data_IF_939649144067
#
_entry.id   IF_939649144067
#
_cell.length_a   1.000
_cell.length_b   1.000
_cell.length_c   1.000
_cell.angle_alpha   90.00
_cell.angle_beta   90.00
_cell.angle_gamma   90.00
#
_symmetry.space_group_name_H-M   'P 1'
#
loop_
_entity.id
_entity.type
_entity.pdbx_description
1 polymer ?
#
# COMPACT_ATOMS: atom_id res chain seq x y z
N UNK A 1 -4.87 12.72 -16.85
CA UNK A 1 -6.50 12.72 -17.10
C UNK A 1 -7.22 13.11 -15.49
N UNK A 2 -8.35 13.77 -15.99
CA UNK A 2 -8.59 14.27 -14.57
C UNK A 2 -9.65 13.19 -13.43
N UNK A 3 -10.02 13.03 -12.21
CA UNK A 3 -10.22 12.07 -11.38
C UNK A 3 -11.70 11.85 -11.90
N UNK A 4 -12.70 12.74 -12.25
CA UNK A 4 -14.14 12.50 -12.88
C UNK A 4 -13.85 11.79 -13.74
N UNK A 5 -12.81 12.41 -15.51
CA UNK A 5 -12.92 11.46 -16.20
C UNK A 5 -12.44 9.85 -16.18
N UNK A 6 -11.66 9.97 -15.64
CA UNK A 6 -11.28 8.38 -14.85
C UNK A 6 -12.34 7.66 -14.74
N UNK A 7 -13.16 8.48 -13.27
CA UNK A 7 -13.98 7.51 -12.42
C UNK A 7 -15.31 7.72 -13.52
N UNK A 8 -15.74 8.64 -14.90
CA UNK A 8 -16.43 8.63 -15.89
C UNK A 8 -16.22 7.30 -16.89
N UNK A 9 -14.78 6.71 -17.05
CA UNK A 9 -14.08 5.90 -17.79
C UNK A 9 -15.19 4.45 -17.66
N UNK A 10 -14.61 4.32 -15.91
CA UNK A 10 -14.44 3.37 -15.28
C UNK A 10 -16.57 2.44 -15.37
N UNK A 11 -16.56 3.74 -14.93
CA UNK A 11 -18.56 3.65 -14.59
C UNK A 11 -18.83 3.19 -16.30
N UNK A 12 -18.49 4.00 -16.99
CA UNK A 12 -18.59 3.56 -18.41
C UNK A 12 -18.59 1.74 -18.81
N UNK A 13 -17.34 1.59 -18.64
CA UNK A 13 -16.82 0.16 -18.91
C UNK A 13 -17.86 -0.93 -17.88
N UNK A 14 -18.11 -0.73 -17.07
CA UNK A 14 -18.78 -1.53 -16.52
C UNK A 14 -20.27 -1.41 -16.68
N UNK A 15 -21.17 -0.43 -16.54
CA UNK A 15 -22.41 -0.25 -17.43
C UNK A 15 -22.39 -0.86 -18.56
N UNK A 16 -21.56 -0.60 -19.55
CA UNK A 16 -21.52 -1.54 -20.86
C UNK A 16 -21.00 -2.63 -21.37
N UNK A 17 -20.29 -3.02 -20.90
CA UNK A 17 -19.37 -4.50 -20.91
C UNK A 17 -19.60 -5.56 -19.71
N UNK A 18 -19.25 -4.96 -18.21
CA UNK A 18 -18.92 -5.90 -17.51
C UNK A 18 -20.75 -6.14 -16.74
N UNK A 19 -21.24 -5.17 -16.57
CA UNK A 19 -22.93 -5.30 -15.87
C UNK A 19 -23.77 -6.36 -17.04
N UNK A 20 -23.53 -5.84 -18.18
CA UNK A 20 -24.40 -6.86 -19.58
C UNK A 20 -24.10 -7.97 -19.63
N UNK A 21 -22.55 -8.39 -19.76
CA UNK A 21 -21.62 -9.64 -19.96
C UNK A 21 -20.41 -9.16 -18.90
N UNK A 22 -20.94 -10.38 -17.38
CA UNK A 22 -19.73 -10.54 -17.18
C UNK A 22 -18.76 -11.79 -17.05
N UNK A 23 -17.81 -10.81 -18.33
CA UNK A 23 -16.93 -12.06 -19.09
C UNK A 23 -15.96 -12.60 -17.68
N UNK A 24 -15.65 -12.13 -16.64
CA UNK A 24 -15.00 -13.20 -15.68
C UNK A 24 -15.66 -14.07 -14.50
N UNK A 25 -16.65 -14.44 -15.34
CA UNK A 25 -17.66 -15.73 -14.73
C UNK A 25 -17.09 -16.62 -15.18
N UNK A 26 -17.13 -17.76 -14.50
CA UNK A 26 -17.01 -19.28 -15.32
C UNK A 26 -18.81 -19.71 -16.46
N UNK A 27 -18.31 -20.25 -16.95
CA UNK A 27 -19.74 -20.27 -18.20
C UNK A 27 -20.20 -21.61 -17.94
N UNK A 28 -19.99 -22.59 -16.64
CA UNK A 28 -21.04 -23.33 -16.28
C UNK A 28 -22.27 -22.44 -14.87
N UNK A 29 -22.92 -23.14 -14.79
CA UNK A 29 -24.26 -22.90 -14.11
C UNK A 29 -23.88 -23.03 -12.88
N UNK A 30 -22.54 -23.57 -12.24
CA UNK A 30 -22.20 -24.06 -10.83
C UNK A 30 -22.24 -22.96 -9.61
N UNK A 31 -23.06 -22.84 -8.94
CA UNK A 31 -23.49 -21.77 -8.16
C UNK A 31 -22.18 -21.22 -6.97
N UNK A 32 -21.26 -22.32 -6.96
CA UNK A 32 -20.16 -22.63 -5.38
C UNK A 32 -18.82 -21.36 -5.60
N UNK A 33 -18.70 -21.53 -7.46
CA UNK A 33 -17.13 -20.83 -7.56
C UNK A 33 -17.55 -19.92 -8.91
N UNK A 34 -18.54 -18.77 -8.87
CA UNK A 34 -18.66 -18.35 -10.14
C UNK A 34 -17.82 -17.56 -10.89
N UNK A 35 -16.85 -17.22 -10.41
CA UNK A 35 -15.26 -16.30 -10.79
C UNK A 35 -14.49 -17.25 -11.50
N UNK A 36 -14.17 -17.06 -12.37
CA UNK A 36 -13.10 -17.56 -13.35
C UNK A 36 -11.64 -17.14 -13.05
N UNK A 37 -10.61 -17.93 -12.65
CA UNK A 37 -9.31 -17.06 -12.23
C UNK A 37 -8.66 -16.53 -13.02
N UNK A 38 -8.45 -17.32 -14.28
CA UNK A 38 -7.79 -16.76 -16.02
C UNK A 38 -8.56 -15.67 -16.32
N UNK A 39 -9.59 -15.85 -16.47
CA UNK A 39 -10.66 -14.37 -17.04
C UNK A 39 -10.43 -13.02 -15.76
N UNK A 40 -10.68 -13.45 -14.84
CA UNK A 40 -10.49 -12.92 -13.73
C UNK A 40 -8.93 -11.60 -14.10
N UNK A 41 -7.98 -12.89 -14.23
CA UNK A 41 -6.43 -11.96 -14.17
C UNK A 41 -6.64 -11.38 -15.74
N UNK A 42 -6.81 -11.50 -16.74
CA UNK A 42 -6.76 -10.85 -17.83
C UNK A 42 -7.71 -9.68 -18.01
N UNK A 43 -8.95 -9.77 -16.94
CA UNK A 43 -9.51 -8.09 -17.20
C UNK A 43 -9.06 -7.34 -15.91
N UNK A 44 -8.25 -7.70 -14.96
CA UNK A 44 -7.23 -7.26 -14.26
C UNK A 44 -5.90 -6.44 -14.72
N UNK A 45 -5.06 -7.26 -16.09
CA UNK A 45 -4.65 -6.67 -16.92
C UNK A 45 -4.73 -5.36 -17.47
N UNK A 46 -5.99 -5.45 -18.20
CA UNK A 46 -6.85 -4.74 -18.84
C UNK A 46 -6.87 -3.41 -17.89
N UNK A 47 -7.06 -3.77 -16.90
CA UNK A 47 -7.55 -2.45 -16.00
C UNK A 47 -6.00 -1.78 -15.30
N UNK A 48 -4.71 -2.38 -15.31
CA UNK A 48 -3.63 -2.35 -15.17
C UNK A 48 -3.22 -1.22 -16.14
N UNK A 49 -3.17 -1.85 -17.67
CA UNK A 49 -2.99 -1.17 -18.83
C UNK A 49 -3.54 0.11 -19.09
N UNK A 50 -5.14 0.28 -18.87
CA UNK A 50 -5.70 1.62 -18.74
C UNK A 50 -4.82 2.46 -17.42
N UNK A 51 -4.75 2.03 -16.48
CA UNK A 51 -4.43 3.10 -15.18
C UNK A 51 -2.60 3.91 -15.76
N UNK A 52 -2.19 2.77 -16.44
CA UNK A 52 -0.97 3.22 -16.84
C UNK A 52 -1.09 3.80 -18.09
N UNK A 53 -1.71 3.82 -19.11
CA UNK A 53 -2.03 4.98 -20.45
C UNK A 53 -2.55 6.06 -19.78
N UNK A 54 -3.61 6.18 -18.88
CA UNK A 54 -4.10 7.28 -17.83
C UNK A 54 -3.01 7.79 -17.11
N UNK A 55 -1.90 7.47 -16.58
CA UNK A 55 -1.22 7.81 -15.70
C UNK A 55 -2.03 7.92 -14.24
N UNK A 56 -2.46 7.06 -13.72
CA UNK A 56 -3.76 6.45 -12.57
C UNK A 56 -3.18 5.34 -11.60
N UNK A 57 -2.77 5.47 -10.59
CA UNK A 57 -2.24 5.05 -9.57
C UNK A 57 -3.81 3.36 -9.33
N UNK A 58 -2.73 2.33 -9.49
CA UNK A 58 -4.04 0.75 -9.38
C UNK A 58 -4.22 1.03 -8.30
N UNK A 59 -5.74 0.52 -7.72
CA UNK A 59 -6.41 0.57 -6.85
C UNK A 59 -7.14 -0.41 -6.43
N UNK A 60 -7.43 -1.04 -5.72
CA UNK A 60 -8.69 -1.87 -5.66
C UNK A 60 -9.72 -1.71 -5.69
N UNK A 61 -10.05 -0.04 -5.30
CA UNK A 61 -11.55 0.57 -5.33
C UNK A 61 -11.72 0.76 -6.97
N UNK A 62 -10.41 1.41 -7.49
CA UNK A 62 -10.73 1.24 -8.97
C UNK A 62 -11.29 0.12 -10.30
N UNK A 63 -10.47 -0.87 -9.30
CA UNK A 63 -10.85 -2.28 -9.70
C UNK A 63 -12.60 -2.70 -9.64
N UNK A 64 -12.96 -2.52 -8.18
CA UNK A 64 -14.00 -2.18 -7.85
C UNK A 64 -15.36 -1.74 -8.46
N UNK A 65 -14.71 -0.42 -9.09
CA UNK A 65 -15.49 0.30 -10.22
C UNK A 65 -15.51 0.14 -11.43
N UNK A 66 -14.32 -0.40 -12.28
CA UNK A 66 -14.03 -1.10 -13.54
C UNK A 66 -14.79 -2.19 -14.07
N UNK A 67 -14.88 -3.02 -12.44
CA UNK A 67 -15.33 -4.83 -12.46
C UNK A 67 -17.12 -4.81 -12.19
N UNK A 68 -17.03 -4.22 -11.33
CA UNK A 68 -17.80 -4.56 -10.49
C UNK A 68 -18.02 -5.69 -9.45
N UNK A 69 -17.39 -6.20 -9.82
CA UNK A 69 -16.78 -7.34 -8.24
C UNK A 69 -16.59 -6.52 -7.52
N UNK A 70 -17.49 -6.96 -6.26
CA UNK A 70 -17.82 -6.71 -4.82
C UNK A 70 -16.25 -6.43 -4.03
N UNK A 71 -16.08 -5.34 -3.60
CA UNK A 71 -15.02 -5.47 -2.46
C UNK A 71 -15.02 -6.41 -1.10
N UNK A 72 -16.24 -7.06 -0.67
CA UNK A 72 -15.56 -8.10 0.14
C UNK A 72 -15.35 -9.44 -0.32
N UNK A 73 -15.92 -9.83 -1.81
CA UNK A 73 -15.28 -10.76 -2.46
C UNK A 73 -13.35 -10.85 -2.93
N UNK A 74 -13.20 -9.36 -3.27
CA UNK A 74 -11.84 -9.85 -2.69
C UNK A 74 -11.44 -10.27 -1.97
N UNK A 75 -11.91 -8.95 -0.62
CA UNK A 75 -11.53 -9.39 0.94
C UNK A 75 -11.47 -11.04 1.02
N UNK A 76 -12.48 -11.62 0.51
CA UNK A 76 -12.38 -12.93 0.58
C UNK A 76 -11.22 -14.19 -0.01
N UNK A 77 -10.92 -13.65 -1.46
CA UNK A 77 -9.80 -13.80 -1.87
C UNK A 77 -8.84 -13.62 -1.54
N UNK A 78 -8.21 -12.54 -0.67
CA UNK A 78 -6.88 -12.28 0.01
C UNK A 78 -7.15 -13.53 1.29
N UNK A 79 -8.13 -13.78 1.79
CA UNK A 79 -7.63 -14.78 2.76
C UNK A 79 -7.69 -15.83 2.24
N UNK A 80 -8.07 -16.74 1.11
CA UNK A 80 -8.22 -18.02 0.35
C UNK A 80 -9.83 -18.46 0.20
N UNK A 81 -10.83 -18.20 0.86
CA UNK A 81 -11.99 -18.39 1.17
C UNK A 81 -12.81 -18.77 -0.35
N UNK A 82 -12.58 -18.51 -1.68
CA UNK A 82 -13.71 -18.82 -2.49
C UNK A 82 -12.67 -19.42 -3.75
N UNK A 83 -11.43 -18.72 -3.85
CA UNK A 83 -10.62 -19.11 -4.54
C UNK A 83 -9.72 -19.51 -4.54
N UNK A 84 -9.48 -19.67 -2.97
CA UNK A 84 -8.02 -20.68 -3.21
C UNK A 84 -6.73 -19.83 -3.02
N UNK A 85 -5.83 -20.60 -3.22
CA UNK A 85 -4.61 -19.14 -3.55
C UNK A 85 -4.31 -18.52 -4.96
N UNK A 86 -4.91 -18.99 -5.26
CA UNK A 86 -4.97 -18.20 -7.13
C UNK A 86 -5.51 -16.84 -6.77
N UNK A 87 -6.79 -16.81 -6.31
CA UNK A 87 -7.42 -15.46 -5.96
C UNK A 87 -6.53 -14.76 -4.54
N UNK A 88 -5.82 -15.17 -3.85
CA UNK A 88 -5.09 -14.12 -3.15
C UNK A 88 -3.58 -13.47 -3.85
N UNK A 89 -3.33 -14.72 -4.93
CA UNK A 89 -2.25 -14.11 -6.37
C UNK A 89 -2.92 -12.71 -7.03
N UNK A 90 -4.30 -13.00 -7.59
CA UNK A 90 -4.61 -11.64 -7.75
C UNK A 90 -4.94 -10.49 -6.73
N UNK A 91 -5.26 -10.64 -6.03
CA UNK A 91 -4.81 -9.75 -4.24
C UNK A 91 -3.57 -9.21 -4.28
N UNK A 92 -2.73 -9.70 -4.81
CA UNK A 92 -1.31 -9.67 -4.61
C UNK A 92 -0.53 -9.21 -5.96
N UNK A 93 -0.79 -9.18 -6.39
CA UNK A 93 -0.83 -8.80 -8.04
C UNK A 93 -1.14 -7.42 -8.01
N UNK A 94 -2.34 -7.47 -7.75
CA UNK A 94 -2.97 -6.09 -7.46
C UNK A 94 -2.37 -5.06 -6.81
N UNK A 95 -1.84 -5.11 -5.50
CA UNK A 95 -1.25 -4.61 -4.26
C UNK A 95 0.26 -4.69 -5.21
N UNK A 96 1.09 -5.17 -5.68
CA UNK A 96 2.80 -5.03 -6.34
C UNK A 96 2.38 -3.87 -7.30
N UNK A 97 1.28 -3.86 -8.30
CA UNK A 97 0.99 -2.86 -9.34
C UNK A 97 0.54 -1.36 -8.17
N UNK A 98 -0.07 -1.48 -7.45
CA UNK A 98 -0.67 -0.19 -6.59
C UNK A 98 0.97 0.31 -6.02
N UNK A 99 1.99 -0.42 -5.49
CA UNK A 99 3.02 0.03 -5.35
C UNK A 99 4.14 0.56 -6.41
N UNK A 100 3.95 -0.24 -7.59
CA UNK A 100 5.25 0.29 -8.94
C UNK A 100 4.39 1.57 -8.94
N UNK A 101 2.60 1.48 -9.47
CA UNK A 101 2.21 3.14 -9.96
C UNK A 101 2.50 4.24 -9.00
N UNK A 102 2.71 4.12 -7.73
CA UNK A 102 2.79 5.10 -6.48
C UNK A 102 4.60 5.58 -6.69
N UNK A 103 5.39 4.10 -6.97
CA UNK A 103 6.84 4.76 -7.05
C UNK A 103 7.01 5.61 -8.00
N UNK A 104 6.42 5.19 -9.17
CA UNK A 104 6.28 5.60 -10.64
C UNK A 104 6.12 7.10 -10.71
N UNK A 105 4.96 7.47 -9.47
CA UNK A 105 4.55 8.53 -10.02
C UNK A 105 5.59 9.59 -9.03
N UNK A 106 6.08 8.76 -7.81
CA UNK A 106 7.02 9.85 -7.15
C UNK A 106 8.31 9.93 -7.48
N UNK A 107 9.11 9.24 -8.29
CA UNK A 107 9.89 8.76 -9.50
C UNK A 107 9.98 10.22 -10.76
N UNK A 108 8.92 10.15 -11.24
CA UNK A 108 8.13 10.70 -12.81
C UNK A 108 8.30 12.19 -12.12
N UNK A 109 8.35 12.54 -10.99
CA UNK A 109 9.19 14.60 -10.57
C UNK A 109 7.57 15.21 -11.19
N UNK A 110 6.50 14.47 -11.33
CA UNK A 110 5.31 15.22 -11.92
C UNK A 110 4.38 15.86 -10.55
N UNK A 111 5.45 15.19 -9.64
CA UNK A 111 4.52 16.31 -8.16
C UNK A 111 5.18 15.98 -7.15
N UNK A 112 4.59 17.10 -5.88
CA UNK A 112 5.45 16.69 -4.97
C UNK A 112 5.89 15.07 -3.99
N UNK A 113 6.64 14.70 -4.24
CA UNK A 113 7.08 13.27 -4.03
C UNK A 113 6.19 13.32 -1.93
N UNK A 114 6.39 14.35 -1.40
CA UNK A 114 5.60 13.90 -0.35
C UNK A 114 3.86 13.78 -0.12
N UNK A 115 3.17 14.13 -1.60
CA UNK A 115 2.08 13.58 -1.62
C UNK A 115 1.39 12.12 -1.50
N UNK A 116 2.96 11.38 -2.06
CA UNK A 116 2.63 10.08 -2.31
C UNK A 116 2.91 8.98 -1.33
N UNK A 117 3.96 9.83 0.09
CA UNK A 117 4.50 9.25 0.64
C UNK A 117 3.55 8.36 2.23
N UNK A 118 2.07 9.15 2.24
CA UNK A 118 1.29 8.50 3.48
C UNK A 118 0.82 7.37 2.66
N UNK A 119 0.46 7.37 1.53
CA UNK A 119 -0.32 6.14 1.19
C UNK A 119 0.78 5.07 0.66
N UNK A 120 2.46 5.12 0.19
CA UNK A 120 3.33 3.99 0.44
C UNK A 120 3.64 3.78 1.93
N UNK A 121 3.67 5.12 2.78
CA UNK A 121 3.44 4.16 4.14
C UNK A 121 2.55 3.21 4.52
N UNK A 122 1.47 3.71 4.35
CA UNK A 122 0.08 2.70 4.87
C UNK A 122 0.01 1.52 4.22
N UNK A 123 -0.03 1.78 2.87
CA UNK A 123 -0.05 0.73 1.94
C UNK A 123 1.48 -0.48 1.50
N UNK A 124 2.38 0.25 1.42
CA UNK A 124 3.62 -0.71 1.13
C UNK A 124 4.52 -0.45 2.60
N UNK A 125 4.51 0.05 2.97
CA UNK A 125 5.44 0.10 4.68
C UNK A 125 6.05 1.14 4.54
N UNK A 126 6.62 1.71 3.62
CA UNK A 126 7.26 2.98 3.36
C UNK A 126 7.53 3.49 4.47
N UNK A 127 8.67 3.77 5.35
CA UNK A 127 8.55 4.57 6.37
C UNK A 127 9.52 5.83 5.98
N UNK A 128 8.50 6.56 6.80
CA UNK A 128 9.24 8.31 6.49
C UNK A 128 10.59 8.31 7.64
N UNK A 129 11.81 9.03 6.81
CA UNK A 129 12.96 9.27 7.73
C UNK A 129 12.27 10.35 8.77
N UNK A 130 12.30 9.84 10.19
CA UNK A 130 12.14 10.60 11.03
C UNK A 130 10.50 9.94 11.75
N UNK A 131 10.16 9.27 10.88
CA UNK A 131 8.99 9.08 11.64
C UNK A 131 8.92 7.64 12.20
N UNK A 132 8.70 7.40 13.89
CA UNK A 132 9.29 6.63 14.32
C UNK A 132 8.10 5.19 14.26
N UNK A 133 8.38 4.06 13.79
CA UNK A 133 7.40 3.14 14.10
C UNK A 133 6.07 3.23 15.24
N UNK A 134 4.81 3.31 15.25
CA UNK A 134 3.70 4.25 15.93
C UNK A 134 3.72 2.51 16.38
N UNK A 135 4.11 1.53 16.06
CA UNK A 135 4.65 0.20 17.06
C UNK A 135 5.22 -0.26 17.83
N UNK A 136 5.78 0.45 17.96
CA UNK A 136 6.90 0.74 19.69
C UNK A 136 7.06 2.09 19.88
N UNK A 137 5.67 1.92 20.70
CA UNK A 137 5.88 2.93 21.44
C UNK A 137 6.48 2.91 22.65
N UNK A 138 7.93 3.76 22.42
CA UNK A 138 8.94 3.49 23.39
C UNK A 138 8.25 3.97 24.65
N UNK A 139 8.49 2.93 25.59
CA UNK A 139 8.55 3.07 27.19
C UNK A 139 9.19 3.89 27.40
N UNK A 140 8.22 5.16 28.09
CA UNK A 140 9.03 6.16 28.38
C UNK A 140 9.90 6.00 29.90
N UNK A 141 11.19 5.78 29.54
CA UNK A 141 11.99 5.23 30.44
C UNK A 141 11.96 5.45 31.49
N UNK A 142 11.97 4.87 33.06
CA UNK A 142 11.38 5.11 34.13
C UNK A 142 12.65 5.74 35.08
N UNK A 143 12.32 6.87 36.14
CA UNK A 143 13.99 7.38 36.52
C UNK A 143 15.10 6.31 37.08
N UNK A 144 14.57 4.81 36.98
CA UNK A 144 15.65 4.53 37.39
C UNK A 144 16.76 3.52 35.88
N UNK A 145 16.08 3.78 34.91
CA UNK A 145 16.31 3.32 33.47
C UNK A 145 17.24 4.45 32.67
N UNK A 146 17.20 5.56 33.88
CA UNK A 146 18.28 6.95 32.66
C UNK A 146 19.56 6.36 33.25
N UNK A 147 20.58 6.81 32.60
CA UNK A 147 21.77 6.65 33.26
C UNK A 147 22.03 7.76 33.82
N UNK A 148 22.40 7.58 35.07
CA UNK A 148 22.70 8.43 36.27
C UNK A 148 24.16 8.90 35.85
N UNK A 149 23.66 9.90 34.78
CA UNK A 149 25.00 11.57 34.49
C UNK A 149 25.96 11.67 35.69
N UNK A 150 26.84 11.33 35.58
CA UNK A 150 27.52 12.09 37.30
C UNK A 150 27.41 11.96 38.60
N UNK A 151 27.94 10.25 38.86
CA UNK A 151 29.04 10.46 40.04
C UNK A 151 30.71 10.21 40.10
N UNK A 152 30.77 9.60 39.37
CA UNK A 152 32.30 9.57 39.45
C UNK A 152 33.03 10.05 38.09
N UNK A 153 33.20 11.31 38.07
CA UNK A 153 34.42 11.83 37.00
C UNK A 153 34.34 13.58 37.84
N UNK A 154 35.11 13.34 39.14
CA UNK A 154 35.57 14.66 39.39
C UNK A 154 37.08 13.75 38.95
N UNK A 155 37.42 14.56 37.66
CA UNK A 155 38.66 14.81 37.30
C UNK A 155 39.46 15.81 38.18
N UNK A 156 40.28 14.88 39.01
CA UNK A 156 41.04 16.22 39.53
C UNK A 156 41.48 17.10 39.27
N UNK A 157 41.56 18.78 40.08
CA UNK A 157 42.21 19.28 39.25
C UNK A 157 43.55 19.13 39.46
N UNK A 158 45.08 19.21 38.89
CA UNK A 158 46.28 19.31 39.66
C UNK A 158 46.35 20.30 40.64
N UNK A 159 46.88 19.94 41.84
CA UNK A 159 46.87 21.08 42.74
C UNK A 159 48.35 21.53 42.53
N UNK A 160 48.52 22.86 41.82
CA UNK A 160 49.38 24.11 42.19
C UNK A 160 49.82 24.56 43.31
N UNK A 161 50.40 24.13 43.97
CA UNK A 161 50.97 24.47 45.73
C UNK A 161 52.51 24.27 45.28
N UNK A 162 53.56 24.99 44.53
CA UNK A 162 54.65 24.82 45.17
C UNK A 162 55.36 25.73 43.91
N UNK A 163 55.31 26.60 44.91
CA UNK A 163 56.88 28.15 44.58
C UNK A 163 56.40 29.02 45.42
N UNK A 164 57.26 28.80 46.46
CA UNK A 164 57.80 29.46 47.44
C UNK A 164 59.29 29.17 48.09
N UNK A 165 60.09 30.20 47.48
CA UNK A 165 61.69 30.00 47.91
C UNK A 165 62.46 30.94 46.65
#
# INVERSE_FOLDING_TARGET
VSQNRWYNCCKYVYENVFKVNPKYLKDDNNINNAYDTDKVNEVLDIYIDLCNDYEKVVNIVGFTFFTGIHRDTLNGWVNGVQLGSSGSDICKKLDEMREESLVGLQVSGKGNPMNYMPSLNKYCGFNMPGVRDQGSRARALTAEELPRLGANNCIGLPNNSDNSG
#
